data_IF_330874162315
#
_entry.id   IF_330874162315
#
_cell.length_a   1.000
_cell.length_b   1.000
_cell.length_c   1.000
_cell.angle_alpha   90.00
_cell.angle_beta   90.00
_cell.angle_gamma   90.00
#
_symmetry.space_group_name_H-M   'P 1'
#
loop_
_entity.id
_entity.type
_entity.pdbx_description
1 polymer ?
#
# COMPACT_ATOMS: atom_id res chain seq x y z
N UNK A 1 3.16 -38.05 7.04
CA UNK A 1 4.14 -37.83 6.52
C UNK A 1 4.74 -36.85 5.46
N UNK A 2 4.19 -36.80 4.17
CA UNK A 2 4.59 -35.58 3.02
C UNK A 2 4.13 -34.39 4.30
N UNK A 3 3.39 -33.87 4.81
CA UNK A 3 3.76 -32.64 5.49
C UNK A 3 5.27 -32.74 6.14
N UNK A 4 6.34 -33.11 6.22
CA UNK A 4 7.21 -33.41 6.74
C UNK A 4 7.60 -32.29 5.54
N UNK A 5 7.79 -32.75 4.68
CA UNK A 5 8.17 -31.95 3.66
C UNK A 5 8.03 -30.28 3.81
N UNK A 6 6.61 -30.17 3.85
CA UNK A 6 6.42 -28.80 3.82
C UNK A 6 6.92 -28.09 4.63
N UNK A 7 7.70 -28.78 5.92
CA UNK A 7 8.15 -27.96 6.80
C UNK A 7 9.44 -27.89 6.30
N UNK A 8 10.22 -28.50 5.91
CA UNK A 8 11.18 -27.75 4.92
C UNK A 8 11.19 -26.68 3.96
N UNK A 9 10.70 -26.60 3.20
CA UNK A 9 10.11 -25.53 2.54
C UNK A 9 9.97 -24.06 3.67
N UNK A 10 9.29 -24.14 4.28
CA UNK A 10 8.76 -23.16 5.15
C UNK A 10 10.37 -23.07 5.64
N UNK A 11 11.66 -23.46 5.39
CA UNK A 11 12.43 -22.79 6.53
C UNK A 11 12.88 -22.16 5.38
N UNK A 12 12.53 -22.22 4.01
CA UNK A 12 13.77 -22.09 2.78
C UNK A 12 13.06 -20.55 3.03
N UNK A 13 11.90 -20.70 2.94
CA UNK A 13 11.35 -19.62 2.57
C UNK A 13 11.68 -18.27 3.56
N UNK A 14 12.39 -18.78 4.65
CA UNK A 14 12.61 -17.36 5.73
C UNK A 14 13.61 -16.79 4.78
N UNK A 15 14.70 -17.49 4.13
CA UNK A 15 15.82 -17.32 4.02
C UNK A 15 16.03 -15.59 3.48
N UNK A 16 15.32 -15.19 2.65
CA UNK A 16 15.36 -14.01 2.32
C UNK A 16 14.35 -13.26 2.76
N UNK A 17 12.93 -13.38 3.04
CA UNK A 17 12.00 -12.58 3.55
C UNK A 17 12.05 -10.79 2.99
N UNK A 18 12.72 -10.25 2.29
CA UNK A 18 12.76 -9.27 2.28
C UNK A 18 11.72 -8.58 1.26
N UNK A 19 12.24 -9.57 0.13
CA UNK A 19 11.26 -9.20 -1.26
C UNK A 19 10.18 -10.25 -1.59
N UNK A 20 9.18 -10.29 -2.31
CA UNK A 20 8.35 -11.42 -2.54
C UNK A 20 8.16 -10.85 -4.38
N UNK A 21 7.43 -11.82 -4.66
CA UNK A 21 6.65 -11.52 -5.97
C UNK A 21 5.08 -12.19 -5.84
N UNK A 22 4.61 -12.18 -4.76
CA UNK A 22 3.33 -12.51 -4.79
C UNK A 22 2.59 -11.06 -5.25
N UNK A 23 1.30 -12.00 -5.81
CA UNK A 23 0.63 -10.16 -5.62
C UNK A 23 0.09 -9.45 -5.21
N UNK A 24 0.20 -8.17 -5.36
CA UNK A 24 0.16 -7.44 -4.39
C UNK A 24 -2.05 -7.21 -4.01
N UNK A 25 -2.29 -7.13 -3.16
CA UNK A 25 -3.61 -7.65 -2.47
C UNK A 25 -4.33 -6.18 -2.67
N UNK A 26 -5.68 -6.19 -3.93
CA UNK A 26 -5.92 -5.21 -4.42
C UNK A 26 -7.86 -5.03 -3.92
N UNK A 27 -7.78 -4.26 -3.06
CA UNK A 27 -8.96 -4.08 -2.57
C UNK A 27 -10.41 -3.10 -2.58
N UNK A 28 -11.95 -3.09 -2.84
CA UNK A 28 -12.76 -1.94 -3.59
C UNK A 28 -12.03 -1.13 -2.16
N UNK A 29 -12.38 0.28 -2.20
CA UNK A 29 -12.39 1.43 -1.33
C UNK A 29 -13.24 0.53 -0.05
N UNK A 30 -14.70 0.16 0.32
CA UNK A 30 -14.83 -0.44 1.31
C UNK A 30 -14.33 -1.47 2.22
N UNK A 31 -13.78 -2.60 1.21
CA UNK A 31 -12.83 -3.54 1.97
C UNK A 31 -11.29 -2.88 2.47
N UNK A 32 -11.01 -1.64 1.53
CA UNK A 32 -9.62 -1.56 1.63
C UNK A 32 -9.63 -0.46 3.01
N UNK A 33 -10.62 0.33 3.42
CA UNK A 33 -10.88 0.83 4.51
C UNK A 33 -11.40 0.14 5.56
N UNK A 34 -12.11 -0.51 5.51
CA UNK A 34 -12.49 -2.00 7.08
C UNK A 34 -11.45 -2.64 7.22
N UNK A 35 -10.56 -3.01 6.48
CA UNK A 35 -8.96 -4.01 6.21
C UNK A 35 -7.67 -2.72 7.23
N UNK A 36 -7.56 -1.43 6.63
CA UNK A 36 -7.10 -0.86 6.88
C UNK A 36 -7.54 -0.35 8.78
N UNK A 37 -8.91 0.07 9.15
CA UNK A 37 -8.95 0.35 10.00
C UNK A 37 -8.96 -0.94 11.43
N UNK A 38 -8.71 -2.52 10.91
CA UNK A 38 -9.13 -3.22 11.65
C UNK A 38 -7.54 -3.60 12.01
N UNK A 39 -6.36 -2.94 11.36
CA UNK A 39 -5.06 -3.04 11.16
C UNK A 39 -4.18 -2.32 11.67
N UNK A 40 -3.86 -2.49 13.49
CA UNK A 40 -3.39 -1.72 14.12
C UNK A 40 -2.05 -1.07 13.57
N UNK A 41 -1.43 -1.62 12.81
CA UNK A 41 -0.19 -1.46 11.82
C UNK A 41 -0.78 -0.60 10.82
N UNK A 42 -1.41 -0.37 10.35
CA UNK A 42 -1.65 0.14 9.02
C UNK A 42 -1.31 1.77 8.84
N UNK A 43 -0.59 2.08 7.58
CA UNK A 43 -0.72 3.71 7.37
C UNK A 43 -1.17 3.58 5.75
N UNK A 44 -1.97 4.65 5.88
CA UNK A 44 -2.76 4.62 4.27
C UNK A 44 -1.59 5.83 3.69
N UNK A 45 -1.42 5.78 2.46
CA UNK A 45 -0.41 6.24 1.85
C UNK A 45 -0.98 6.81 0.72
N UNK A 46 -0.93 7.98 0.30
CA UNK A 46 -1.87 8.66 -0.71
C UNK A 46 -0.47 9.08 -1.52
N UNK A 47 -0.02 8.64 -3.05
CA UNK A 47 1.08 8.57 -3.66
C UNK A 47 0.45 9.92 -4.96
N UNK A 48 -0.31 10.49 -4.64
CA UNK A 48 -0.96 11.64 -5.69
C UNK A 48 -0.25 12.64 -5.14
N UNK A 49 -0.24 13.89 -6.32
CA UNK A 49 0.37 15.22 -6.20
C UNK A 49 -0.11 16.12 -4.86
N UNK A 50 0.69 16.86 -4.51
CA UNK A 50 0.15 17.79 -3.43
C UNK A 50 -1.20 17.94 -3.68
N UNK A 51 -1.30 18.83 -4.81
CA UNK A 51 -2.32 20.11 -5.14
C UNK A 51 -4.32 18.93 -5.29
N UNK A 52 -3.46 17.45 -5.83
CA UNK A 52 -4.61 16.62 -5.73
C UNK A 52 -4.90 16.37 -4.24
N UNK A 53 -3.73 15.80 -3.19
CA UNK A 53 -4.16 15.61 -1.44
C UNK A 53 -4.57 16.90 -1.33
N UNK A 54 -4.19 18.10 -1.41
CA UNK A 54 -4.85 19.43 -0.93
C UNK A 54 -6.56 19.68 -1.21
N UNK A 55 -6.95 19.04 -2.25
CA UNK A 55 -8.66 18.81 -2.68
C UNK A 55 -8.98 18.13 -1.76
N UNK A 56 -8.71 16.90 -1.89
CA UNK A 56 -9.60 15.88 -0.86
C UNK A 56 -8.53 14.90 -0.45
N UNK A 57 -8.35 14.20 0.42
CA UNK A 57 -8.21 12.77 1.00
C UNK A 57 -8.55 11.85 1.48
N UNK A 58 -8.24 10.76 2.28
CA UNK A 58 -8.73 9.48 3.26
C UNK A 58 -8.19 10.34 4.90
N UNK A 59 -8.89 10.06 5.43
CA UNK A 59 -8.81 10.76 6.60
C UNK A 59 -7.35 10.06 7.48
N UNK A 60 -6.45 10.42 7.67
CA UNK A 60 -5.21 10.18 8.28
C UNK A 60 -4.03 9.82 7.71
N UNK A 61 -4.37 9.75 5.92
CA UNK A 61 -3.34 9.30 5.35
C UNK A 61 -2.10 10.32 4.76
N UNK A 62 -0.99 10.08 4.90
CA UNK A 62 0.08 11.01 4.34
C UNK A 62 0.80 10.55 3.08
N UNK A 63 1.15 11.38 2.73
CA UNK A 63 1.33 12.48 0.98
C UNK A 63 2.32 11.97 0.66
N UNK A 64 2.63 10.63 -0.21
CA UNK A 64 4.12 10.68 -0.37
C UNK A 64 3.86 10.82 -1.65
N UNK A 65 4.55 11.71 -2.72
CA UNK A 65 4.56 12.12 -4.34
C UNK A 65 5.34 11.10 -5.04
N UNK A 66 4.06 10.20 -5.71
CA UNK A 66 5.03 9.34 -6.50
C UNK A 66 5.98 9.91 -7.66
N UNK A 67 5.41 11.12 -8.25
CA UNK A 67 5.66 11.49 -9.39
C UNK A 67 7.50 12.42 -9.22
N UNK A 68 7.45 12.46 -7.41
CA UNK A 68 8.45 13.26 -7.37
C UNK A 68 9.74 12.55 -6.76
N UNK A 69 10.43 11.61 -7.50
CA UNK A 69 11.34 10.50 -7.75
C UNK A 69 12.27 10.98 -6.32
N UNK A 70 12.65 11.85 -5.90
CA UNK A 70 13.63 11.85 -5.21
C UNK A 70 13.03 12.28 -3.65
N UNK A 71 11.96 12.76 -3.41
CA UNK A 71 10.97 13.39 -2.39
C UNK A 71 10.32 11.54 -2.22
N UNK A 72 10.31 10.92 -3.26
CA UNK A 72 9.43 9.09 -2.70
C UNK A 72 10.48 8.87 -2.35
N UNK A 73 11.53 8.25 -2.57
CA UNK A 73 12.64 7.71 -2.16
C UNK A 73 12.79 8.07 -0.81
N UNK A 74 13.38 9.32 -0.86
CA UNK A 74 13.36 9.88 0.60
C UNK A 74 12.07 9.77 1.72
N UNK A 75 11.03 9.58 0.86
CA UNK A 75 10.05 8.90 2.20
C UNK A 75 9.93 8.08 2.16
N UNK A 76 10.25 7.14 1.54
CA UNK A 76 10.46 5.70 2.16
C UNK A 76 11.28 5.59 2.92
N UNK A 77 12.46 5.84 2.94
CA UNK A 77 13.22 5.63 4.14
C UNK A 77 12.36 5.63 5.61
N UNK A 78 12.07 6.40 5.45
CA UNK A 78 11.29 7.25 7.01
C UNK A 78 10.43 6.38 7.27
N UNK A 79 9.71 5.07 6.44
CA UNK A 79 8.82 4.38 6.86
C UNK A 79 9.20 3.26 7.42
N UNK A 80 8.25 2.51 7.91
CA UNK A 80 8.12 1.46 8.76
C UNK A 80 8.13 -0.06 8.42
N UNK A 81 8.98 -0.72 7.38
CA UNK A 81 8.41 -1.80 6.68
C UNK A 81 7.53 -3.08 7.50
N UNK A 82 7.72 -2.75 8.90
CA UNK A 82 6.92 -3.96 9.56
C UNK A 82 5.09 -3.43 9.27
N UNK A 83 4.96 -2.41 9.20
CA UNK A 83 3.50 -2.08 9.03
C UNK A 83 3.32 -2.22 7.79
N UNK A 84 2.18 -2.00 7.80
CA UNK A 84 1.17 -2.52 6.42
C UNK A 84 1.05 -1.53 6.04
N UNK A 85 1.13 -1.32 4.48
CA UNK A 85 0.85 0.12 3.94
C UNK A 85 -0.04 -0.05 2.98
N UNK A 86 -1.60 0.64 3.20
CA UNK A 86 -2.35 0.99 2.16
C UNK A 86 -2.36 1.76 1.41
N UNK A 87 -2.12 1.68 0.15
CA UNK A 87 -2.03 2.92 -0.61
C UNK A 87 -3.33 3.13 -1.47
N UNK A 88 -3.15 4.42 -2.26
CA UNK A 88 -3.67 4.70 -3.00
C UNK A 88 -3.32 5.80 -4.30
N UNK A 89 -3.66 5.91 -5.58
CA UNK A 89 -3.46 7.23 -6.05
C UNK A 89 -4.79 7.52 -6.68
N UNK A 90 -4.98 8.37 -7.92
CA UNK A 90 -6.17 8.63 -8.48
C UNK A 90 -6.85 7.42 -9.02
N UNK A 91 -6.28 7.02 -9.97
CA UNK A 91 -7.07 5.73 -10.85
C UNK A 91 -6.54 4.29 -10.17
N UNK A 92 -5.11 4.07 -9.78
CA UNK A 92 -4.95 2.96 -9.34
C UNK A 92 -3.50 2.57 -10.27
N UNK A 93 -3.22 3.72 -11.23
CA UNK A 93 -1.90 2.94 -11.98
C UNK A 93 -0.38 3.89 -11.24
N UNK A 94 -0.84 5.24 -10.56
CA UNK A 94 0.56 5.48 -10.01
C UNK A 94 0.82 4.81 -8.57
N UNK A 95 -0.50 4.28 -8.20
CA UNK A 95 -0.20 3.60 -6.86
C UNK A 95 0.59 2.22 -7.47
N UNK A 96 -0.21 1.60 -8.38
CA UNK A 96 0.52 0.22 -8.80
C UNK A 96 1.96 0.13 -8.74
N UNK A 97 1.89 1.35 -9.90
CA UNK A 97 3.55 1.21 -9.56
C UNK A 97 4.95 1.36 -8.12
N UNK A 98 3.62 2.42 -7.42
CA UNK A 98 4.76 2.59 -6.05
C UNK A 98 4.96 1.45 -5.28
N UNK A 99 3.38 0.53 -5.44
CA UNK A 99 3.28 -0.32 -4.74
C UNK A 99 4.35 -1.59 -5.08
N UNK A 100 4.52 -1.73 -6.51
CA UNK A 100 5.46 -2.77 -7.44
C UNK A 100 6.89 -2.28 -6.47
N UNK A 101 7.24 -0.95 -6.14
CA UNK A 101 8.57 -0.80 -5.78
C UNK A 101 8.66 -0.61 -4.64
N UNK A 102 7.71 -0.66 -4.03
CA UNK A 102 7.62 -0.72 -2.35
C UNK A 102 7.77 -1.98 -1.83
N UNK A 103 7.12 -3.12 -2.86
CA UNK A 103 7.02 -4.56 -2.62
C UNK A 103 8.40 -5.07 -2.61
N UNK A 104 9.34 -4.65 -3.70
CA UNK A 104 10.79 -4.82 -4.24
C UNK A 104 11.46 -4.61 -3.29
N UNK A 105 11.20 -3.41 -2.56
CA UNK A 105 12.07 -3.06 -0.88
C UNK A 105 11.42 -4.22 0.20
N UNK A 106 10.64 -4.94 -0.01
CA UNK A 106 10.48 -5.55 1.41
C UNK A 106 9.09 -5.26 2.14
N UNK A 107 8.52 -3.74 1.72
CA UNK A 107 6.82 -3.88 2.53
C UNK A 107 5.77 -4.33 2.11
N UNK A 108 5.29 -4.31 3.12
CA UNK A 108 3.82 -5.34 3.03
C UNK A 108 2.98 -4.03 2.53
N UNK A 109 2.42 -4.68 0.99
CA UNK A 109 1.54 -3.33 0.80
C UNK A 109 -0.30 -3.91 0.23
N UNK A 110 -0.86 -3.08 0.68
CA UNK A 110 -2.74 -3.35 -0.30
C UNK A 110 -2.92 -2.06 -0.99
N UNK A 111 -3.47 -2.42 -2.11
CA UNK A 111 -3.72 -1.13 -2.75
C UNK A 111 -5.31 -0.97 -3.18
N UNK A 112 -5.81 -0.03 -3.24
CA UNK A 112 -7.19 0.16 -3.17
C UNK A 112 -7.59 0.60 -4.88
N UNK A 113 -8.66 -0.64 -5.16
CA UNK A 113 -9.20 -0.71 -6.36
C UNK A 113 -9.57 0.75 -7.16
N UNK A 114 -9.12 0.81 -8.16
CA UNK A 114 -9.80 1.91 -8.92
C UNK A 114 -9.37 3.69 -8.23
N UNK A 115 -8.75 3.45 -6.87
CA UNK A 115 -7.93 4.68 -6.31
C UNK A 115 -9.04 5.25 -6.07
N UNK A 116 -9.17 7.15 -5.57
CA UNK A 116 -9.38 8.31 -5.06
C UNK A 116 -11.26 8.33 -5.98
N UNK A 117 -11.10 8.03 -7.50
CA UNK A 117 -12.39 8.15 -8.14
C UNK A 117 -12.79 7.32 -7.64
N UNK A 118 -12.94 6.14 -7.39
CA UNK A 118 -13.80 4.85 -6.89
C UNK A 118 -14.04 5.12 -5.66
N UNK A 119 -13.34 5.73 -4.47
CA UNK A 119 -13.72 5.88 -3.58
C UNK A 119 -14.83 7.33 -3.28
N UNK A 120 -14.63 8.07 -4.14
CA UNK A 120 -15.78 9.37 -4.23
C UNK A 120 -16.89 8.91 -4.87
N UNK A 121 -16.78 7.83 -5.77
CA UNK A 121 -18.04 7.46 -6.48
C UNK A 121 -18.75 6.65 -5.61
N UNK A 122 -18.20 5.90 -4.27
CA UNK A 122 -19.05 5.54 -3.35
C UNK A 122 -19.43 6.46 -2.34
N UNK A 123 -19.49 7.46 -2.41
CA UNK A 123 -19.58 8.39 -1.52
C UNK A 123 -19.14 8.32 0.12
N UNK A 124 -17.76 8.10 -0.22
CA UNK A 124 -16.95 7.53 1.10
C UNK A 124 -16.56 9.00 1.69
N UNK A 125 -16.30 9.17 2.90
CA UNK A 125 -16.06 10.03 3.11
C UNK A 125 -14.40 10.83 3.09
N UNK A 126 -14.04 12.25 2.66
CA UNK A 126 -13.04 12.81 2.59
C UNK A 126 -12.52 13.95 3.40
N UNK A 127 -10.93 14.31 3.61
CA UNK A 127 -10.82 15.19 4.33
C UNK A 127 -10.08 16.38 3.39
N UNK A 128 -10.00 17.45 3.78
CA UNK A 128 -8.91 18.88 3.02
C UNK A 128 -7.96 19.07 3.93
#
# INVERSE_FOLDING_TARGET
>A
MKHLIMTLISSLGLCSGSATDEPIQLLAPKAFIAAAQADSTAVILDVRRPSEFAEGHLKGAILLDWLSDKTFLEGLEKLDKERTHYIYCRSGKRSHAAATLMQSHGFKIVEMEGGYLNWVSEGLPVEK
#
